data_IF_940039886141
#
_entry.id   IF_940039886141
#
_cell.length_a   1.000
_cell.length_b   1.000
_cell.length_c   1.000
_cell.angle_alpha   90.00
_cell.angle_beta   90.00
_cell.angle_gamma   90.00
#
_symmetry.space_group_name_H-M   'P 1'
#
loop_
_entity.id
_entity.type
_entity.pdbx_description
1 polymer ?
#
# COMPACT_ATOMS: atom_id res chain seq x y z
N UNK A 1 -22.67 14.41 -6.63
CA UNK A 1 -20.89 14.82 -6.73
C UNK A 1 -20.46 13.63 -6.39
N UNK A 2 -19.60 12.73 -7.30
CA UNK A 2 -18.42 11.96 -6.83
C UNK A 2 -17.18 12.23 -6.01
N UNK A 3 -17.02 11.58 -4.91
CA UNK A 3 -15.71 12.28 -4.09
C UNK A 3 -14.59 11.41 -4.80
N UNK A 4 -13.35 12.05 -4.81
CA UNK A 4 -11.91 11.74 -5.61
C UNK A 4 -11.56 10.65 -4.14
N UNK A 5 -10.63 10.06 -4.92
CA UNK A 5 -9.38 9.29 -3.67
C UNK A 5 -8.88 9.73 -2.67
N UNK A 6 -8.50 11.48 -3.19
CA UNK A 6 -8.09 11.95 -2.23
C UNK A 6 -8.65 13.06 -1.23
N UNK A 7 -10.27 13.15 -1.58
CA UNK A 7 -11.11 13.46 -0.56
C UNK A 7 -11.36 12.53 0.05
N UNK A 8 -11.30 11.40 -0.23
CA UNK A 8 -12.15 10.14 0.84
C UNK A 8 -10.91 9.65 2.00
N UNK A 9 -9.57 10.05 1.46
CA UNK A 9 -8.79 9.84 2.72
C UNK A 9 -8.55 11.04 3.57
N UNK A 10 -8.54 12.17 3.01
CA UNK A 10 -8.76 13.14 3.92
C UNK A 10 -10.67 13.66 5.07
N UNK A 11 -11.21 12.87 4.40
CA UNK A 11 -12.07 12.71 5.12
C UNK A 11 -12.15 11.73 6.74
N UNK A 12 -11.37 10.31 6.17
CA UNK A 12 -11.17 9.19 6.91
C UNK A 12 -9.80 10.20 8.01
N UNK A 13 -9.22 10.51 7.61
CA UNK A 13 -7.43 11.25 8.32
C UNK A 13 -8.35 12.05 9.45
N UNK A 14 -9.39 13.19 8.89
CA UNK A 14 -10.44 14.19 9.71
C UNK A 14 -11.00 13.12 10.98
N UNK A 15 -11.57 11.98 10.47
CA UNK A 15 -12.95 11.38 11.00
C UNK A 15 -11.55 10.38 12.54
N UNK A 16 -10.35 9.97 11.74
CA UNK A 16 -9.64 9.43 12.80
C UNK A 16 -8.96 10.64 13.98
N UNK A 17 -8.63 11.54 13.29
CA UNK A 17 -7.63 12.73 14.29
C UNK A 17 -9.00 12.90 15.74
N UNK A 18 -10.56 13.21 14.92
CA UNK A 18 -11.43 13.65 15.82
C UNK A 18 -11.55 12.41 17.12
N UNK A 19 -11.87 11.28 16.45
CA UNK A 19 -11.92 10.43 17.35
C UNK A 19 -10.60 10.20 18.62
N UNK A 20 -9.34 9.98 18.30
CA UNK A 20 -8.03 10.78 19.00
C UNK A 20 -7.93 11.46 19.72
N UNK A 21 -8.68 12.72 19.70
CA UNK A 21 -9.15 13.71 20.43
C UNK A 21 -9.84 14.10 21.42
N UNK A 22 -10.81 12.55 21.18
CA UNK A 22 -12.00 12.65 22.34
C UNK A 22 -13.58 13.38 22.15
N UNK A 23 -13.09 14.22 20.82
CA UNK A 23 -14.07 15.28 19.83
C UNK A 23 -14.70 15.00 19.08
N UNK A 24 -15.49 14.58 18.81
CA UNK A 24 -16.19 15.08 17.41
C UNK A 24 -16.23 15.54 16.51
N UNK A 25 -15.57 15.54 15.39
CA UNK A 25 -15.45 16.49 14.87
C UNK A 25 -16.24 16.58 13.67
N UNK A 26 -17.75 16.62 13.29
CA UNK A 26 -18.60 16.42 12.98
C UNK A 26 -19.93 17.08 13.57
N UNK A 27 -19.16 18.22 14.07
CA UNK A 27 -20.31 19.37 14.51
C UNK A 27 -19.45 20.92 14.28
N UNK A 28 -19.96 20.89 12.70
CA UNK A 28 -20.01 22.55 12.06
C UNK A 28 -21.43 21.87 11.09
N UNK A 29 -22.30 22.82 11.02
CA UNK A 29 -23.19 22.42 10.24
C UNK A 29 -23.12 23.08 9.20
N UNK A 30 -22.02 23.81 8.62
CA UNK A 30 -21.28 24.71 7.49
C UNK A 30 -20.69 23.50 6.70
N UNK A 31 -20.32 22.26 7.08
CA UNK A 31 -19.42 20.98 6.65
C UNK A 31 -19.96 20.18 6.06
N UNK A 32 -21.54 19.80 6.42
CA UNK A 32 -22.55 19.34 5.90
C UNK A 32 -22.46 19.12 4.25
N UNK A 33 -21.43 18.54 3.70
CA UNK A 33 -21.52 17.73 2.59
C UNK A 33 -22.76 17.31 1.90
N UNK A 34 -23.07 17.81 1.17
CA UNK A 34 -24.77 17.69 0.51
C UNK A 34 -24.92 16.47 -0.25
N UNK A 35 -24.87 15.12 0.64
CA UNK A 35 -24.66 14.10 -0.14
C UNK A 35 -25.35 13.39 1.24
N UNK A 36 -26.54 12.56 0.83
CA UNK A 36 -27.30 11.92 1.87
C UNK A 36 -26.75 10.24 1.81
N UNK A 37 -25.69 9.82 1.17
CA UNK A 37 -24.23 8.64 2.19
C UNK A 37 -23.64 8.71 3.27
N UNK A 38 -23.45 10.42 3.54
CA UNK A 38 -22.65 10.79 4.50
C UNK A 38 -24.08 11.45 5.48
N UNK A 39 -24.67 11.46 5.51
CA UNK A 39 -26.01 11.82 6.35
C UNK A 39 -26.47 10.62 6.78
N UNK A 40 -26.61 9.60 5.68
CA UNK A 40 -27.23 8.08 6.75
C UNK A 40 -25.84 7.06 7.55
N UNK A 41 -24.52 7.65 7.23
CA UNK A 41 -23.71 7.77 8.35
C UNK A 41 -23.39 8.12 9.63
N UNK A 42 -24.56 8.87 10.13
CA UNK A 42 -24.59 9.48 11.59
C UNK A 42 -25.74 8.97 11.93
N UNK A 43 -26.33 8.08 12.24
CA UNK A 43 -27.04 7.22 12.58
C UNK A 43 -26.67 6.52 14.07
N UNK A 44 -25.39 6.68 14.54
CA UNK A 44 -24.58 5.80 15.39
C UNK A 44 -24.60 6.59 16.91
N UNK A 45 -25.83 6.33 17.35
CA UNK A 45 -25.97 7.13 19.03
C UNK A 45 -25.20 6.14 19.81
N UNK A 46 -25.25 5.16 19.39
CA UNK A 46 -24.84 3.44 20.68
C UNK A 46 -23.67 2.68 20.64
N UNK A 47 -22.49 3.26 19.49
CA UNK A 47 -21.23 2.40 19.40
C UNK A 47 -20.47 2.57 19.69
N UNK A 48 -19.20 2.13 20.95
CA UNK A 48 -18.27 2.29 21.34
C UNK A 48 -17.51 3.18 20.03
N UNK A 49 -16.76 4.03 20.82
CA UNK A 49 -15.61 4.91 19.89
C UNK A 49 -14.50 3.97 18.73
N UNK A 50 -14.23 2.76 18.87
CA UNK A 50 -13.24 1.88 17.89
C UNK A 50 -14.97 1.47 17.07
N UNK A 51 -15.43 0.74 17.62
CA UNK A 51 -16.98 0.41 16.22
C UNK A 51 -17.43 1.72 15.68
N UNK A 52 -17.20 2.76 16.11
CA UNK A 52 -17.54 3.73 15.16
C UNK A 52 -16.95 3.89 14.24
N UNK A 53 -15.30 4.10 14.35
CA UNK A 53 -14.54 4.27 13.19
C UNK A 53 -14.41 2.82 12.23
N UNK A 54 -14.76 2.16 12.74
CA UNK A 54 -14.66 0.74 11.47
C UNK A 54 -15.62 0.83 10.89
N UNK A 55 -17.34 1.54 11.80
CA UNK A 55 -18.47 1.48 10.61
C UNK A 55 -18.20 2.40 9.80
N UNK A 56 -17.59 3.60 10.07
CA UNK A 56 -17.06 4.77 9.40
C UNK A 56 -16.44 4.05 7.72
N UNK A 57 -15.54 3.47 8.21
CA UNK A 57 -14.49 2.95 7.46
C UNK A 57 -15.58 2.10 6.50
N UNK A 58 -16.44 1.31 7.03
CA UNK A 58 -16.89 0.51 6.30
C UNK A 58 -17.27 0.71 5.27
N UNK A 59 -18.65 1.77 5.33
CA UNK A 59 -19.22 2.51 4.72
C UNK A 59 -18.79 3.62 3.62
N UNK A 60 -17.60 4.00 3.97
CA UNK A 60 -16.34 4.86 2.64
C UNK A 60 -16.19 3.70 1.71
N UNK A 61 -15.80 2.63 2.27
CA UNK A 61 -15.58 0.91 1.12
C UNK A 61 -16.88 0.90 0.08
N UNK A 62 -17.59 0.67 0.77
CA UNK A 62 -18.86 0.51 0.27
C UNK A 62 -19.31 2.06 -0.69
N UNK A 63 -18.99 3.22 -0.09
CA UNK A 63 -19.31 3.87 -1.76
C UNK A 63 -17.93 3.96 -2.77
N UNK A 64 -16.82 4.22 -1.92
CA UNK A 64 -15.66 3.50 -3.09
C UNK A 64 -16.24 2.38 -4.52
N UNK A 65 -16.85 1.13 -3.64
CA UNK A 65 -17.36 0.17 -4.70
C UNK A 65 -18.92 0.54 -5.47
N UNK A 66 -19.49 1.44 -5.00
CA UNK A 66 -20.65 1.71 -5.46
C UNK A 66 -20.34 3.12 -6.28
N UNK A 67 -19.13 3.52 -6.44
CA UNK A 67 -18.90 4.97 -7.36
C UNK A 67 -17.83 4.38 -8.18
N UNK A 68 -16.78 3.34 -8.19
CA UNK A 68 -15.63 3.08 -8.80
C UNK A 68 -14.50 3.66 -8.28
N UNK A 69 -14.10 4.25 -6.96
CA UNK A 69 -13.58 5.04 -6.67
C UNK A 69 -12.44 4.33 -6.29
N UNK A 70 -11.18 4.55 -6.99
CA UNK A 70 -9.67 4.02 -6.69
C UNK A 70 -9.20 4.10 -5.43
N UNK A 71 -8.78 2.92 -5.08
CA UNK A 71 -8.12 2.88 -3.88
C UNK A 71 -6.73 3.06 -3.76
N UNK A 72 -6.30 3.29 -4.89
CA UNK A 72 -4.62 3.28 -5.52
C UNK A 72 -4.18 4.63 -5.45
N UNK A 73 -3.51 4.86 -4.80
CA UNK A 73 -2.46 6.55 -4.52
C UNK A 73 -0.92 6.39 -5.26
N UNK A 74 -0.80 7.02 -6.17
CA UNK A 74 0.54 7.88 -6.96
C UNK A 74 1.56 8.17 -5.75
N UNK A 75 2.27 7.06 -5.03
CA UNK A 75 3.73 7.56 -4.40
C UNK A 75 5.21 8.06 -5.53
N UNK A 76 5.86 9.11 -5.20
CA UNK A 76 6.81 9.32 -5.63
C UNK A 76 8.21 8.78 -5.06
N UNK A 77 8.77 7.49 -5.58
CA UNK A 77 9.69 6.95 -5.17
C UNK A 77 10.69 7.44 -5.53
N UNK A 78 11.45 7.95 -4.68
CA UNK A 78 13.22 8.91 -5.20
C UNK A 78 14.42 8.43 -4.89
N UNK A 79 15.87 7.83 -5.15
CA UNK A 79 16.19 7.22 -4.83
C UNK A 79 17.49 7.95 -5.84
N UNK A 80 18.44 8.44 -5.02
CA UNK A 80 19.70 9.21 -5.37
C UNK A 80 18.79 10.52 -6.23
N UNK A 81 19.24 10.75 -7.52
CA UNK A 81 18.80 11.76 -8.39
C UNK A 81 17.88 11.41 -9.20
N UNK A 82 17.40 10.45 -9.22
CA UNK A 82 16.06 9.88 -10.00
C UNK A 82 14.95 9.58 -9.27
N UNK A 83 13.60 9.61 -9.73
CA UNK A 83 12.07 9.42 -9.14
C UNK A 83 11.17 9.08 -10.21
N UNK A 84 10.42 7.85 -9.35
CA UNK A 84 9.36 6.87 -10.64
C UNK A 84 7.81 7.59 -9.63
N UNK A 85 6.84 7.84 -9.96
CA UNK A 85 5.24 7.46 -9.38
C UNK A 85 4.93 6.00 -9.34
N UNK A 86 4.79 5.51 -7.98
CA UNK A 86 4.82 4.27 -8.18
C UNK A 86 3.18 4.24 -7.24
N UNK A 87 2.13 3.12 -8.26
CA UNK A 87 0.98 2.67 -7.56
C UNK A 87 1.10 2.02 -6.75
N UNK A 88 0.23 2.35 -4.95
CA UNK A 88 0.20 1.65 -4.17
C UNK A 88 -1.35 1.55 -3.65
N UNK A 89 -1.72 0.59 -3.03
CA UNK A 89 -2.96 0.78 -2.28
C UNK A 89 -2.60 1.48 -1.21
N UNK A 90 -3.41 2.77 -0.94
CA UNK A 90 -3.92 3.31 0.77
C UNK A 90 -4.48 2.69 1.77
N UNK A 91 -3.29 2.23 2.32
CA UNK A 91 -3.93 1.27 4.03
C UNK A 91 -5.07 1.84 4.54
N UNK A 92 -5.84 2.66 4.50
CA UNK A 92 -7.09 2.89 4.61
C UNK A 92 -8.25 2.35 4.11
N UNK A 93 -8.06 2.47 2.74
CA UNK A 93 -9.06 2.23 1.03
C UNK A 93 -9.31 0.88 1.11
N UNK A 94 -9.90 0.55 0.08
CA UNK A 94 -9.84 -0.79 -0.71
C UNK A 94 -9.81 -1.07 -2.45
N UNK A 95 -9.27 -1.30 -2.88
CA UNK A 95 -9.38 -1.91 -4.50
C UNK A 95 -10.55 -2.43 -4.85
N UNK A 96 -11.05 -1.45 -5.49
CA UNK A 96 -12.32 -1.47 -6.68
C UNK A 96 -11.52 -2.11 -7.99
N UNK A 97 -12.41 -2.79 -8.91
CA UNK A 97 -12.15 -3.53 -10.22
C UNK A 97 -11.63 -2.51 -11.03
N UNK A 98 -10.53 -2.87 -11.63
CA UNK A 98 -9.83 -2.20 -12.64
C UNK A 98 -8.35 -1.31 -12.07
N UNK A 99 -8.30 -1.43 -10.35
CA UNK A 99 -7.14 -0.90 -9.64
C UNK A 99 -5.65 -2.17 -9.52
N UNK A 100 -6.22 -3.37 -9.73
CA UNK A 100 -4.83 -4.73 -10.05
C UNK A 100 -4.59 -4.41 -11.75
N UNK A 101 -5.16 -3.99 -12.47
CA UNK A 101 -4.57 -3.24 -13.66
C UNK A 101 -3.55 -2.57 -13.52
N UNK A 102 -3.86 -1.33 -12.47
CA UNK A 102 -3.50 -0.63 -12.66
C UNK A 102 -1.87 -0.73 -12.01
N UNK A 103 -1.59 -1.83 -10.98
CA UNK A 103 -0.44 -2.40 -10.36
C UNK A 103 0.27 -2.99 -11.60
N UNK A 104 -0.52 -3.83 -11.97
CA UNK A 104 0.52 -4.67 -13.19
C UNK A 104 0.48 -3.95 -14.25
N UNK A 105 0.09 -2.92 -15.18
CA UNK A 105 0.81 -1.86 -15.93
C UNK A 105 2.12 -1.23 -15.77
N UNK A 106 2.06 -1.11 -14.17
CA UNK A 106 3.23 -0.19 -13.52
C UNK A 106 4.44 -0.96 -13.50
N UNK A 107 4.24 -2.20 -13.24
CA UNK A 107 5.13 -3.11 -12.68
C UNK A 107 6.39 -3.24 -13.63
N UNK A 108 7.00 -2.96 -15.10
CA UNK A 108 7.60 -2.82 -16.36
C UNK A 108 8.43 -1.51 -16.03
N UNK A 109 7.96 -0.77 -15.11
CA UNK A 109 8.45 0.74 -15.03
C UNK A 109 9.23 0.57 -14.21
N UNK A 110 8.69 0.18 -13.19
CA UNK A 110 9.22 -0.09 -11.60
C UNK A 110 10.64 -1.38 -11.86
N UNK A 111 10.28 -2.39 -12.62
CA UNK A 111 11.23 -3.21 -12.39
C UNK A 111 12.69 -2.32 -13.33
N UNK A 112 12.44 -2.15 -14.38
CA UNK A 112 13.44 -1.04 -15.41
C UNK A 112 14.04 0.03 -14.45
N UNK A 113 13.41 0.91 -13.91
CA UNK A 113 13.66 1.96 -12.51
C UNK A 113 14.55 1.10 -11.72
N UNK A 114 14.38 0.29 -11.30
CA UNK A 114 15.04 -1.09 -10.23
C UNK A 114 16.03 -0.93 -10.98
N UNK A 115 16.51 -1.79 -11.59
CA UNK A 115 17.56 -2.54 -12.50
C UNK A 115 18.37 -1.01 -12.68
N UNK A 116 18.02 -0.21 -13.19
CA UNK A 116 18.78 0.74 -13.91
C UNK A 116 19.45 1.56 -13.03
N UNK A 117 19.45 1.52 -11.41
CA UNK A 117 19.83 2.58 -10.13
C UNK A 117 20.74 0.95 -9.19
N UNK A 118 20.32 -0.40 -9.43
CA UNK A 118 21.11 -1.41 -8.84
C UNK A 118 21.76 -1.94 -9.34
N UNK A 119 22.48 -1.66 -10.88
CA UNK A 119 23.15 -2.55 -11.62
C UNK A 119 24.84 -2.30 -10.64
N UNK A 120 25.15 -1.51 -10.33
CA UNK A 120 26.59 -2.11 -9.37
C UNK A 120 26.32 -2.23 -7.55
N UNK A 121 25.56 -3.00 -7.44
CA UNK A 121 24.91 -3.24 -6.30
C UNK A 121 24.71 -4.70 -6.04
N UNK A 122 24.62 -5.03 -4.75
CA UNK A 122 24.69 -6.86 -4.23
C UNK A 122 23.46 -6.75 -4.18
N UNK A 123 22.59 -7.87 -4.80
CA UNK A 123 21.17 -8.43 -4.33
C UNK A 123 20.55 -9.54 -3.31
N UNK A 124 19.93 -8.91 -2.59
CA UNK A 124 19.96 -10.17 -1.29
C UNK A 124 18.40 -10.47 -1.35
N UNK A 125 17.80 -11.48 -0.87
CA UNK A 125 16.35 -11.98 -0.51
C UNK A 125 15.95 -11.71 0.98
N UNK A 126 14.98 -11.40 0.83
CA UNK A 126 14.34 -11.56 2.28
C UNK A 126 13.87 -12.77 2.80
N UNK A 127 14.03 -13.56 3.39
CA UNK A 127 13.70 -14.64 4.34
C UNK A 127 12.02 -14.45 5.07
N UNK A 128 11.56 -15.45 4.58
CA UNK A 128 9.89 -15.26 5.52
C UNK A 128 10.35 -15.43 6.81
N UNK A 129 9.64 -14.84 7.53
CA UNK A 129 10.11 -14.48 9.21
C UNK A 129 10.39 -15.74 9.74
N UNK A 130 10.61 -17.17 9.67
CA UNK A 130 10.82 -17.84 10.63
C UNK A 130 12.19 -17.99 11.45
N UNK A 131 13.02 -17.28 10.57
CA UNK A 131 14.04 -17.01 11.45
C UNK A 131 14.79 -15.09 11.72
N UNK A 132 14.51 -14.86 12.61
CA UNK A 132 14.89 -13.20 12.75
C UNK A 132 16.73 -12.71 12.50
N UNK A 133 16.37 -12.48 11.66
CA UNK A 133 17.72 -11.56 11.17
C UNK A 133 18.52 -12.00 9.80
N UNK A 134 18.31 -12.99 9.56
CA UNK A 134 18.78 -14.02 8.13
C UNK A 134 18.41 -13.44 6.59
N UNK A 135 18.82 -12.01 6.42
CA UNK A 135 19.29 -11.96 4.99
C UNK A 135 20.08 -13.46 3.90
N UNK A 136 19.07 -13.95 3.46
CA UNK A 136 19.78 -15.02 2.80
C UNK A 136 20.66 -14.76 1.45
N UNK A 137 21.63 -15.78 1.25
CA UNK A 137 23.21 -15.06 0.83
C UNK A 137 22.67 -14.65 -0.96
N UNK A 138 23.38 -13.77 -1.53
CA UNK A 138 23.36 -12.92 -2.41
C UNK A 138 22.39 -13.95 -3.60
N UNK A 139 21.41 -13.33 -4.25
CA UNK A 139 20.55 -13.98 -5.29
C UNK A 139 21.25 -13.77 -6.40
N UNK A 140 21.33 -14.76 -7.53
CA UNK A 140 21.90 -14.51 -8.70
C UNK A 140 20.67 -13.92 -9.75
N UNK A 141 20.73 -13.45 -11.15
CA UNK A 141 20.48 -12.80 -11.60
C UNK A 141 19.36 -13.65 -12.69
N UNK A 142 19.59 -14.87 -12.25
CA UNK A 142 19.00 -15.80 -12.68
C UNK A 142 17.71 -16.07 -11.97
N UNK A 143 18.01 -16.46 -10.54
CA UNK A 143 16.90 -16.82 -9.42
C UNK A 143 15.89 -15.43 -9.30
N UNK A 144 16.81 -14.12 -9.75
CA UNK A 144 15.58 -12.93 -9.43
C UNK A 144 15.01 -12.23 -10.54
N UNK A 145 15.21 -13.07 -12.26
CA UNK A 145 14.29 -13.57 -12.97
C UNK A 145 13.32 -14.32 -13.20
N UNK A 146 13.23 -15.17 -12.30
CA UNK A 146 12.65 -16.13 -12.26
C UNK A 146 11.41 -15.73 -11.44
N UNK A 147 11.88 -15.01 -10.39
CA UNK A 147 10.65 -14.16 -9.21
C UNK A 147 9.97 -12.86 -9.70
N UNK A 148 10.58 -12.16 -10.71
CA UNK A 148 10.01 -11.20 -11.01
C UNK A 148 8.91 -11.49 -12.43
N UNK A 149 8.95 -13.38 -13.24
CA UNK A 149 8.31 -13.31 -14.22
C UNK A 149 7.30 -14.17 -13.46
N UNK A 150 7.20 -14.52 -11.98
CA UNK A 150 6.24 -15.08 -11.07
C UNK A 150 5.32 -13.98 -11.01
N UNK A 151 5.91 -12.52 -10.37
CA UNK A 151 5.58 -12.00 -9.96
C UNK A 151 4.10 -11.50 -10.75
N UNK A 152 3.27 -10.75 -9.91
CA UNK A 152 2.19 -10.12 -11.31
C UNK A 152 1.91 -8.56 -11.11
N UNK A 153 2.47 -7.87 -9.98
CA UNK A 153 2.57 -6.56 -10.32
C UNK A 153 4.08 -6.48 -8.95
N UNK A 154 4.64 -5.80 -9.38
CA UNK A 154 5.91 -5.14 -8.18
C UNK A 154 5.91 -3.77 -7.50
N UNK A 155 6.64 -3.47 -6.45
CA UNK A 155 6.64 -2.25 -5.45
C UNK A 155 7.82 -2.57 -5.31
N UNK A 156 8.07 -0.49 -5.57
CA UNK A 156 9.44 -0.07 -5.10
C UNK A 156 9.25 1.35 -3.73
N UNK A 157 10.90 0.59 -2.97
CA UNK A 157 10.73 1.56 -1.99
C UNK A 157 12.29 1.99 -1.84
N UNK A 158 12.66 3.12 -1.31
CA UNK A 158 13.79 4.01 -1.03
C UNK A 158 14.22 3.84 0.47
N UNK A 159 15.51 3.13 0.89
CA UNK A 159 16.26 3.65 2.04
C UNK A 159 16.98 4.77 1.86
N UNK A 160 18.14 4.85 2.28
CA UNK A 160 19.45 6.08 2.65
C UNK A 160 20.00 5.59 1.06
N UNK A 161 20.76 4.33 1.09
CA UNK A 161 21.17 3.24 0.46
C UNK A 161 20.69 2.32 0.17
N UNK A 162 19.68 1.78 0.15
CA UNK A 162 19.20 0.98 -0.20
C UNK A 162 17.85 0.60 -0.87
N UNK A 163 17.71 0.05 -1.97
CA UNK A 163 16.11 -0.13 -2.71
C UNK A 163 15.56 -1.31 -2.47
N UNK A 164 14.28 -1.51 -2.16
CA UNK A 164 13.43 -2.69 -1.68
C UNK A 164 12.68 -2.75 -3.29
N UNK A 165 12.80 -4.19 -3.49
CA UNK A 165 11.63 -4.32 -4.16
C UNK A 165 10.68 -5.54 -4.08
N UNK A 166 9.75 -5.35 -4.24
CA UNK A 166 8.54 -5.90 -3.68
C UNK A 166 7.69 -7.17 -4.83
N UNK A 167 8.10 -7.89 -5.21
CA UNK A 167 7.28 -8.90 -6.13
C UNK A 167 6.29 -9.66 -5.64
N UNK A 168 5.18 -9.12 -6.12
CA UNK A 168 3.86 -9.54 -5.48
C UNK A 168 3.03 -10.28 -6.68
N UNK A 169 1.83 -11.18 -5.78
CA UNK A 169 0.92 -12.07 -6.98
C UNK A 169 -0.31 -12.10 -5.83
N UNK A 170 -1.52 -12.39 -6.23
CA UNK A 170 -2.80 -12.92 -6.15
C UNK A 170 -3.27 -11.55 -5.60
N UNK A 171 -3.83 -11.32 -4.11
CA UNK A 171 -4.51 -10.45 -3.73
C UNK A 171 -3.34 -9.43 -3.12
N UNK A 172 -3.64 -7.82 -3.78
CA UNK A 172 -3.26 -7.12 -3.08
C UNK A 172 -3.13 -6.95 -1.86
N UNK A 173 -4.36 -7.04 -1.51
CA UNK A 173 -5.34 -6.95 0.15
C UNK A 173 -4.36 -7.29 1.14
N UNK A 174 -3.85 -8.66 0.52
CA UNK A 174 -3.43 -9.84 1.61
C UNK A 174 -2.25 -9.89 1.08
N UNK A 175 -1.86 -9.84 0.39
CA UNK A 175 -0.33 -10.42 -0.14
C UNK A 175 0.95 -9.67 0.66
N UNK A 176 0.58 -8.95 1.80
CA UNK A 176 1.27 -8.65 2.73
C UNK A 176 1.79 -9.84 4.16
N UNK A 177 0.36 -10.71 3.93
CA UNK A 177 0.30 -11.32 5.18
C UNK A 177 0.97 -12.70 4.66
N UNK A 178 1.27 -13.67 5.64
CA UNK A 178 1.78 -14.62 5.68
C UNK A 178 0.78 -16.41 5.25
N UNK A 179 -0.64 -15.81 5.87
CA UNK A 179 -1.52 -16.70 5.94
C UNK A 179 -1.92 -16.83 4.03
N UNK A 180 -1.89 -15.31 3.98
CA UNK A 180 -2.82 -16.12 2.29
C UNK A 180 -1.66 -16.51 1.21
N UNK A 181 -0.58 -16.85 1.74
CA UNK A 181 -0.07 -17.75 0.68
C UNK A 181 -0.17 -19.76 0.92
N UNK A 182 -0.17 -20.16 -0.23
CA UNK A 182 0.25 -19.56 -1.51
C UNK A 182 -0.19 -18.57 -2.65
N UNK A 183 -2.05 -18.52 -2.33
CA UNK A 183 -2.70 -17.94 -2.98
C UNK A 183 -2.65 -16.51 -3.36
N UNK A 184 -1.73 -15.50 -2.13
CA UNK A 184 -1.29 -14.20 -2.86
C UNK A 184 -0.06 -13.96 -1.61
N UNK A 185 1.14 -13.44 -2.18
CA UNK A 185 2.48 -13.36 -1.79
C UNK A 185 3.14 -11.63 -2.19
N UNK A 186 3.97 -11.27 -1.18
CA UNK A 186 4.83 -10.63 -2.20
C UNK A 186 6.31 -11.13 -1.51
N UNK A 187 7.38 -11.29 -2.16
CA UNK A 187 9.02 -11.58 -1.96
C UNK A 187 9.71 -10.48 -2.00
N UNK A 188 10.43 -10.51 -1.08
CA UNK A 188 11.02 -8.68 -1.03
C UNK A 188 12.19 -9.22 -1.75
N UNK A 189 12.67 -8.23 -2.59
CA UNK A 189 14.04 -8.05 -2.76
C UNK A 189 15.13 -6.85 -2.19
N UNK A 190 16.61 -6.79 -1.96
CA UNK A 190 17.05 -5.80 -1.34
C UNK A 190 18.54 -5.27 -2.75
N UNK A 191 18.64 -4.32 -2.57
CA UNK A 191 19.90 -3.76 -3.87
C UNK A 191 20.31 -3.06 -2.57
N UNK A 192 21.25 -3.41 -2.31
CA UNK A 192 22.47 -2.52 -1.16
C UNK A 192 24.20 -2.52 -1.81
N UNK A 193 24.90 -1.89 -1.81
CA UNK A 193 26.22 -2.02 -1.76
C UNK A 193 26.87 -2.82 -1.28
N UNK A 194 26.84 -2.72 -0.17
CA UNK A 194 27.30 -3.88 1.02
C UNK A 194 26.10 -4.84 2.00
N UNK A 195 26.07 -5.22 2.79
CA UNK A 195 25.19 -6.12 3.85
C UNK A 195 24.17 -5.24 3.93
N UNK A 196 22.98 -5.79 3.74
CA UNK A 196 21.53 -4.52 4.58
C UNK A 196 21.70 -4.01 5.60
N UNK A 197 21.37 -3.22 6.02
CA UNK A 197 21.07 -2.85 7.55
C UNK A 197 19.79 -3.20 7.70
N UNK A 198 20.08 -4.08 8.79
CA UNK A 198 19.01 -4.81 9.44
C UNK A 198 17.15 -4.44 9.33
N UNK A 199 16.61 -5.15 8.88
CA UNK A 199 15.24 -4.47 8.68
C UNK A 199 14.52 -4.30 9.94
N UNK A 200 14.67 -3.06 10.02
CA UNK A 200 13.48 -2.68 11.14
C UNK A 200 12.38 -2.08 10.23
N UNK A 201 11.25 -3.21 9.61
CA UNK A 201 10.32 -3.08 9.05
C UNK A 201 8.84 -3.20 9.79
N UNK A 202 8.36 -2.22 10.47
CA UNK A 202 7.17 -2.64 11.14
C UNK A 202 6.22 -2.52 10.26
#
# INVERSE_FOLDING_TARGET
MVYSTQELISILECELRATWQGKRVLMSPAARIDNPVISKAINLEKASKVFAYQDFRSQIHQYQRENQVSGIVWRICRFREESIPVPELHNQLILVPGDKEILVNAKASIIDFWYQLTRNMNYFKVADRSSTSEVNPEITLESMTELINKAEWAEVDSGCNELYLGLCWGNPEESQYLWARPQSGCDRLIAAPDQPSGLNIY
#
